data_IF_680747234983
#
_entry.id   IF_680747234983
#
_cell.length_a   1.000
_cell.length_b   1.000
_cell.length_c   1.000
_cell.angle_alpha   90.00
_cell.angle_beta   90.00
_cell.angle_gamma   90.00
#
_symmetry.space_group_name_H-M   'P 1'
#
loop_
_entity.id
_entity.type
_entity.pdbx_description
1 polymer ?
#
# COMPACT_ATOMS: atom_id res chain seq x y z
N UNK A 1 14.01 -9.55 18.97
CA UNK A 1 14.02 -9.25 17.60
C UNK A 1 13.58 -8.26 17.00
N UNK A 2 14.17 -7.06 16.44
CA UNK A 2 13.19 -5.64 15.58
C UNK A 2 12.46 -6.62 14.64
N UNK A 3 11.48 -6.70 14.63
CA UNK A 3 10.54 -6.80 12.70
C UNK A 3 11.43 -6.49 12.08
N UNK A 4 11.78 -6.86 10.62
CA UNK A 4 12.92 -6.78 9.38
C UNK A 4 11.57 -5.38 9.56
N UNK A 5 12.13 -4.28 8.52
CA UNK A 5 11.37 -3.63 8.14
C UNK A 5 9.96 -4.27 6.63
N UNK A 6 10.40 -5.14 6.67
CA UNK A 6 9.11 -6.22 5.33
C UNK A 6 8.17 -6.92 6.14
N UNK A 7 8.60 -7.54 7.52
CA UNK A 7 7.73 -8.23 8.29
C UNK A 7 6.16 -7.10 8.83
N UNK A 8 7.18 -6.64 9.38
CA UNK A 8 5.34 -5.18 9.70
C UNK A 8 5.83 -4.03 9.28
N UNK A 9 5.84 -3.65 7.81
CA UNK A 9 6.41 -2.53 7.48
C UNK A 9 5.51 -1.11 7.94
N UNK A 10 6.69 -0.45 7.27
CA UNK A 10 6.16 0.80 8.24
C UNK A 10 7.20 2.43 7.65
N UNK A 11 6.19 2.96 6.97
CA UNK A 11 6.30 4.16 6.28
C UNK A 11 6.62 5.52 7.24
N UNK A 12 7.51 6.30 6.37
CA UNK A 12 8.41 7.37 6.99
C UNK A 12 6.99 8.53 7.75
N UNK A 13 7.31 9.10 8.74
CA UNK A 13 6.16 9.75 9.46
C UNK A 13 5.79 10.91 7.72
N UNK A 14 6.96 11.58 7.17
CA UNK A 14 6.55 12.65 5.90
C UNK A 14 6.03 12.10 5.05
N UNK A 15 5.91 10.69 4.29
CA UNK A 15 5.13 9.62 3.69
C UNK A 15 3.91 9.85 4.38
N UNK A 16 3.87 9.54 5.33
CA UNK A 16 2.24 9.18 5.65
C UNK A 16 1.86 10.72 5.77
N UNK A 17 2.31 11.63 6.27
CA UNK A 17 1.59 12.98 6.61
C UNK A 17 1.33 13.46 4.92
N UNK A 18 1.79 13.73 4.53
CA UNK A 18 1.66 13.63 2.88
C UNK A 18 0.47 13.45 2.15
N UNK A 19 0.08 11.49 2.26
CA UNK A 19 -0.88 11.26 2.09
C UNK A 19 -2.25 11.37 2.66
N UNK A 20 -2.11 11.84 3.73
CA UNK A 20 -3.16 11.87 4.61
C UNK A 20 -3.69 13.68 4.33
N UNK A 21 -2.99 14.18 3.98
CA UNK A 21 -2.99 15.70 3.42
C UNK A 21 -3.85 15.53 1.87
N UNK A 22 -3.79 14.15 1.69
CA UNK A 22 -4.77 13.64 0.12
C UNK A 22 -3.61 13.72 -1.43
N UNK A 23 -2.19 14.40 -0.95
CA UNK A 23 -1.41 14.25 -2.04
C UNK A 23 -0.98 13.01 -2.65
N UNK A 24 -1.44 12.59 -4.04
CA UNK A 24 -1.09 11.76 -5.40
C UNK A 24 0.03 11.74 -5.35
N UNK A 25 0.80 12.67 -5.08
CA UNK A 25 2.43 12.92 -5.97
C UNK A 25 3.28 13.20 -4.27
N UNK A 26 4.43 12.34 -3.70
CA UNK A 26 4.91 12.02 -2.29
C UNK A 26 6.28 12.81 -2.60
N UNK A 27 7.00 13.08 -2.04
CA UNK A 27 8.40 12.66 -1.62
C UNK A 27 9.30 11.84 -1.51
N UNK A 28 10.18 11.17 -1.48
CA UNK A 28 10.88 10.32 -1.17
C UNK A 28 12.26 10.52 -0.50
N UNK A 29 12.83 10.07 0.31
CA UNK A 29 14.42 10.17 0.77
C UNK A 29 15.50 9.91 -0.20
N UNK A 30 15.19 9.70 -1.46
CA UNK A 30 15.99 9.94 -2.48
C UNK A 30 16.10 11.31 -3.25
N UNK A 31 15.45 12.12 -2.72
CA UNK A 31 14.97 13.50 -3.55
C UNK A 31 14.27 13.46 -4.66
N UNK A 32 13.52 12.30 -4.47
CA UNK A 32 12.54 12.10 -6.22
C UNK A 32 11.10 12.40 -5.70
N UNK A 33 9.89 12.52 -6.44
CA UNK A 33 8.42 12.11 -6.19
C UNK A 33 8.35 10.74 -6.88
N UNK A 34 7.57 10.30 -6.23
CA UNK A 34 6.55 9.14 -6.50
C UNK A 34 5.17 9.44 -6.90
N UNK A 35 4.51 9.45 -7.76
CA UNK A 35 3.23 9.34 -8.34
C UNK A 35 2.30 7.83 -7.60
N UNK A 36 1.09 8.21 -6.92
CA UNK A 36 0.52 6.94 -5.80
C UNK A 36 -0.80 7.35 -6.90
N UNK A 37 -1.36 5.57 -7.02
CA UNK A 37 -2.77 5.51 -7.50
C UNK A 37 -3.43 5.09 -6.18
N UNK A 38 -4.47 5.09 -5.86
CA UNK A 38 -6.03 5.25 -4.91
C UNK A 38 -4.94 3.76 -4.25
N UNK A 39 -4.86 3.05 -4.52
CA UNK A 39 -4.19 1.37 -3.90
C UNK A 39 -3.02 1.67 -3.36
N UNK A 40 -2.07 2.52 -3.89
CA UNK A 40 -0.74 3.18 -3.05
C UNK A 40 -0.80 3.86 -2.01
N UNK A 41 -1.27 4.84 -2.08
CA UNK A 41 -2.11 5.92 -1.38
C UNK A 41 -3.03 5.10 -0.46
N UNK A 42 -3.73 4.32 -0.40
CA UNK A 42 -4.30 4.03 0.56
C UNK A 42 -3.65 2.87 1.38
N UNK A 43 -2.56 1.91 0.69
CA UNK A 43 -1.49 0.53 1.67
C UNK A 43 -0.78 2.00 2.55
N UNK A 44 -0.31 3.23 1.86
CA UNK A 44 0.81 3.93 2.57
C UNK A 44 0.21 4.30 4.66
N UNK A 45 -1.54 4.53 4.11
CA UNK A 45 -2.16 4.32 5.72
C UNK A 45 -1.91 3.59 6.67
N UNK A 46 -2.08 2.02 6.37
CA UNK A 46 -1.27 1.53 7.03
C UNK A 46 -0.32 0.81 7.40
N UNK A 47 0.78 1.63 6.69
CA UNK A 47 2.45 1.33 7.15
C UNK A 47 2.58 1.84 8.35
N UNK A 48 2.05 1.08 9.29
CA UNK A 48 2.74 1.94 10.58
C UNK A 48 3.24 1.16 11.83
N UNK A 49 4.04 0.01 10.67
CA UNK A 49 4.37 -1.36 11.92
C UNK A 49 3.77 -1.94 12.60
N UNK A 50 2.38 -1.71 12.64
CA UNK A 50 1.56 -2.57 13.30
C UNK A 50 1.21 -4.44 12.16
N UNK A 51 0.42 -4.17 11.05
CA UNK A 51 0.31 -5.35 10.17
C UNK A 51 1.28 -5.64 9.37
N UNK A 52 1.50 -6.84 9.60
CA UNK A 52 2.09 -7.56 8.44
C UNK A 52 1.58 -7.93 6.81
N UNK A 53 2.12 -7.95 5.99
CA UNK A 53 2.10 -7.93 4.45
C UNK A 53 0.46 -9.04 4.23
N UNK A 54 0.03 -10.14 4.89
CA UNK A 54 -0.68 -10.74 4.75
C UNK A 54 -2.46 -10.11 5.32
N UNK A 55 -1.93 -9.06 6.18
CA UNK A 55 -2.78 -8.44 7.04
C UNK A 55 -3.18 -7.18 6.42
N UNK A 56 -2.60 -6.89 5.53
CA UNK A 56 -2.33 -5.66 4.97
C UNK A 56 -3.05 -5.77 3.35
N UNK A 57 -2.96 -6.82 3.14
CA UNK A 57 -3.77 -7.55 1.95
C UNK A 57 -5.05 -7.45 2.14
N UNK A 58 -5.39 -8.15 3.95
CA UNK A 58 -6.71 -8.33 4.28
C UNK A 58 -7.81 -6.86 4.42
N UNK A 59 -6.64 -5.72 4.86
CA UNK A 59 -7.11 -4.74 4.64
C UNK A 59 -7.46 -3.81 4.12
N UNK A 60 -6.94 -4.09 2.94
CA UNK A 60 -7.28 -3.46 1.57
C UNK A 60 -8.22 -4.44 1.03
N UNK A 61 -8.27 -5.53 0.70
CA UNK A 61 -9.71 -6.20 0.29
C UNK A 61 -11.01 -6.12 1.10
N UNK A 62 -10.96 -5.40 2.38
CA UNK A 62 -11.79 -4.71 3.17
C UNK A 62 -12.82 -3.80 2.61
N UNK A 63 -11.18 -2.54 2.66
CA UNK A 63 -11.77 -1.20 1.79
C UNK A 63 -12.43 -1.34 0.95
N UNK A 64 -12.19 -2.13 -0.45
CA UNK A 64 -12.45 -2.47 -1.56
C UNK A 64 -14.10 -2.92 -1.67
N UNK A 65 -13.99 -3.55 -0.61
CA UNK A 65 -15.64 -4.41 -0.75
C UNK A 65 -16.45 -3.03 0.20
N UNK A 66 -15.90 -2.16 0.64
CA UNK A 66 -16.81 -1.21 1.47
C UNK A 66 -16.60 0.00 0.58
N UNK A 67 -16.06 -0.27 -0.82
CA UNK A 67 -16.18 1.45 -1.33
C UNK A 67 -15.32 2.38 -0.68
N UNK A 68 -14.37 1.98 -0.15
CA UNK A 68 -13.62 3.03 0.69
C UNK A 68 -12.06 3.06 -0.05
N UNK A 69 -12.13 1.56 -0.94
CA UNK A 69 -10.72 1.92 -1.84
C UNK A 69 -11.13 1.37 -3.49
N UNK A 70 -11.13 2.40 -4.33
CA UNK A 70 -11.41 2.27 -5.71
C UNK A 70 -10.67 1.64 -6.59
N UNK A 71 -10.63 0.46 -7.26
CA UNK A 71 -10.01 -0.18 -8.28
C UNK A 71 -9.06 0.94 -9.02
N UNK A 72 -7.77 0.58 -9.10
CA UNK A 72 -6.94 1.05 -10.36
C UNK A 72 -8.01 0.73 -11.93
N UNK A 73 -8.54 1.86 -12.20
CA UNK A 73 -9.10 1.82 -13.61
C UNK A 73 -8.91 1.07 -14.46
N UNK A 74 -9.82 0.31 -14.77
CA UNK A 74 -10.15 -0.33 -16.23
C UNK A 74 -10.14 -2.33 -15.39
N UNK A 75 -9.82 -2.33 -14.03
CA UNK A 75 -10.15 -4.04 -13.79
C UNK A 75 -11.37 -4.08 -13.43
N UNK A 76 -11.86 -5.28 -13.83
CA UNK A 76 -13.39 -5.88 -13.70
C UNK A 76 -12.78 -6.62 -12.56
N UNK A 77 -12.81 -6.71 -11.07
CA UNK A 77 -12.22 -7.14 -9.99
C UNK A 77 -14.02 -8.00 -9.80
N UNK A 78 -15.05 -7.76 -10.12
CA UNK A 78 -16.30 -8.48 -10.42
C UNK A 78 -16.31 -10.03 -10.81
N UNK A 79 -15.45 -9.98 -11.60
CA UNK A 79 -15.26 -11.50 -12.72
C UNK A 79 -14.36 -11.97 -12.06
N UNK A 80 -13.55 -11.50 -10.86
CA UNK A 80 -12.56 -12.69 -9.98
C UNK A 80 -13.17 -13.38 -9.12
N UNK A 81 -12.17 -14.56 -8.90
CA UNK A 81 -12.97 -15.51 -8.01
C UNK A 81 -12.77 -14.68 -6.36
N UNK A 82 -12.77 -15.20 -5.35
CA UNK A 82 -12.21 -14.43 -4.32
C UNK A 82 -10.73 -14.65 -4.23
N UNK A 83 -10.51 -15.88 -3.88
CA UNK A 83 -8.71 -16.41 -4.18
C UNK A 83 -8.31 -15.52 -5.45
N UNK A 84 -8.64 -15.59 -6.40
CA UNK A 84 -7.72 -14.66 -7.47
C UNK A 84 -7.77 -12.99 -6.97
N UNK A 85 -8.77 -12.48 -6.41
CA UNK A 85 -8.65 -11.06 -5.92
C UNK A 85 -7.36 -11.29 -4.82
N UNK A 86 -7.74 -11.83 -3.94
CA UNK A 86 -6.56 -12.45 -3.04
C UNK A 86 -5.08 -12.65 -3.26
N UNK A 87 -4.98 -12.95 -4.13
CA UNK A 87 -3.62 -13.50 -4.97
C UNK A 87 -2.85 -12.16 -5.83
N UNK A 88 -4.28 -11.64 -6.25
CA UNK A 88 -3.32 -10.49 -7.02
C UNK A 88 -3.38 -9.15 -5.60
N UNK A 89 -4.00 -9.21 -4.94
CA UNK A 89 -4.02 -7.50 -3.94
C UNK A 89 -2.43 -8.43 -2.91
N UNK A 90 -1.98 -9.52 -2.94
CA UNK A 90 -0.58 -9.40 -2.32
C UNK A 90 0.08 -9.38 -3.12
N UNK A 91 0.16 -9.61 -4.57
CA UNK A 91 0.96 -9.42 -4.96
C UNK A 91 1.21 -7.81 -5.61
N UNK A 92 0.45 -6.96 -5.39
CA UNK A 92 0.41 -5.84 -5.31
C UNK A 92 1.17 -5.29 -4.44
N UNK A 93 0.70 -5.61 -3.51
CA UNK A 93 1.29 -5.55 -1.69
C UNK A 93 2.92 -5.64 -1.74
N UNK A 94 3.23 -6.52 -1.81
CA UNK A 94 4.51 -6.92 -2.31
C UNK A 94 5.26 -6.33 -3.32
N UNK A 95 4.32 -5.94 -4.23
CA UNK A 95 5.39 -5.35 -5.99
C UNK A 95 5.28 -3.79 -4.77
N UNK A 96 4.55 -3.23 -4.39
CA UNK A 96 4.77 -1.64 -3.52
C UNK A 96 5.62 -1.74 -2.60
N UNK A 97 5.59 -2.58 -1.63
CA UNK A 97 6.42 -2.62 -0.28
C UNK A 97 7.61 -2.15 -0.93
N UNK A 98 8.55 -3.22 -2.01
CA UNK A 98 9.14 -3.39 -2.48
C UNK A 98 9.77 -1.92 -3.31
N UNK A 99 8.82 -1.34 -4.53
CA UNK A 99 9.15 0.16 -4.10
C UNK A 99 9.23 1.26 -3.46
N UNK A 100 8.49 0.86 -2.68
CA UNK A 100 8.56 2.10 -1.05
C UNK A 100 9.87 1.59 -0.40
N UNK A 101 10.39 0.27 -0.40
CA UNK A 101 11.73 0.38 0.15
C UNK A 101 12.85 0.77 -0.91
N UNK A 102 12.72 0.16 -1.88
CA UNK A 102 13.84 0.93 -2.70
C UNK A 102 13.62 2.27 -2.92
N UNK A 103 12.73 3.29 -3.06
CA UNK A 103 12.44 4.68 -2.63
C UNK A 103 12.45 5.38 -0.94
N UNK A 104 13.08 4.13 -0.38
CA UNK A 104 13.32 4.82 0.88
C UNK A 104 11.94 5.35 1.58
N UNK A 105 10.61 5.32 1.47
CA UNK A 105 9.55 5.88 1.93
C UNK A 105 9.54 4.37 3.33
N UNK A 106 9.67 3.24 3.28
CA UNK A 106 10.20 2.37 4.27
C UNK A 106 10.76 2.87 5.43
N UNK A 107 10.88 2.63 6.42
CA UNK A 107 11.81 2.18 7.79
C UNK A 107 12.35 1.51 7.90
#
# INVERSE_FOLDING_TARGET
>A
LKPTSRERPMASGLARAQVADGQARIATARHTSLDLDSFAARLIHYLDGASTEAELTRLLLTDLANGTLIPPDGTKMQQWSAETREKKFRQSCSELLNLFSRQGILL
#
